data_IF_717580769906
#
_entry.id   IF_717580769906
#
_cell.length_a   1.000
_cell.length_b   1.000
_cell.length_c   1.000
_cell.angle_alpha   90.00
_cell.angle_beta   90.00
_cell.angle_gamma   90.00
#
_symmetry.space_group_name_H-M   'P 1'
#
loop_
_entity.id
_entity.type
_entity.pdbx_description
1 polymer ?
#
# COMPACT_ATOMS: atom_id res chain seq x y z
N UNK A 1 -4.86 70.53 -48.84
CA UNK A 1 -4.98 70.12 -47.75
C UNK A 1 -4.73 68.96 -47.38
N UNK A 2 -3.69 67.84 -48.34
CA UNK A 2 -3.79 66.84 -47.96
C UNK A 2 -3.10 65.68 -47.75
N UNK A 3 -2.64 66.61 -46.75
CA UNK A 3 -0.51 65.94 -45.90
C UNK A 3 -1.23 65.86 -44.68
N UNK A 4 -2.20 66.32 -44.00
CA UNK A 4 -2.90 66.04 -42.89
C UNK A 4 -3.82 65.08 -42.12
N UNK A 5 -4.31 64.77 -43.24
CA UNK A 5 -5.42 63.46 -43.35
C UNK A 5 -4.25 62.44 -43.41
N UNK A 6 -3.28 62.26 -43.97
CA UNK A 6 -2.35 61.05 -44.35
C UNK A 6 -1.87 60.61 -42.84
N UNK A 7 -0.89 61.96 -42.43
CA UNK A 7 -0.75 61.56 -40.70
C UNK A 7 -1.66 61.28 -39.93
N UNK A 8 -2.85 61.60 -39.95
CA UNK A 8 -4.12 61.62 -39.25
C UNK A 8 -4.04 59.77 -39.32
N UNK A 9 -4.22 59.69 -40.71
CA UNK A 9 -4.80 58.06 -41.09
C UNK A 9 -3.36 57.10 -40.51
N UNK A 10 -2.26 57.28 -40.59
CA UNK A 10 -0.55 56.96 -40.38
C UNK A 10 -1.07 56.98 -38.99
N UNK A 11 -1.12 57.81 -37.81
CA UNK A 11 -1.74 58.02 -36.54
C UNK A 11 -2.47 56.69 -35.75
N UNK A 12 -3.51 56.73 -36.59
CA UNK A 12 -5.13 55.67 -35.79
C UNK A 12 -3.84 53.90 -36.39
N UNK A 13 -3.84 54.09 -37.27
CA UNK A 13 -2.99 52.51 -37.65
C UNK A 13 -1.89 52.52 -36.80
N UNK A 14 -1.34 53.11 -36.10
CA UNK A 14 0.28 53.03 -35.50
C UNK A 14 -0.32 52.76 -34.03
N UNK A 15 -1.76 53.40 -33.66
CA UNK A 15 -2.20 53.35 -32.61
C UNK A 15 -3.14 51.70 -32.38
N UNK A 16 -3.35 51.54 -32.96
CA UNK A 16 -4.27 50.18 -33.42
C UNK A 16 -3.13 49.02 -33.29
N UNK A 17 -2.45 48.98 -34.16
CA UNK A 17 -0.99 48.12 -34.14
C UNK A 17 -1.12 47.67 -32.65
N UNK A 18 -0.08 49.02 -32.49
CA UNK A 18 0.48 48.99 -30.72
C UNK A 18 -0.96 48.53 -29.80
N UNK A 19 -1.91 48.67 -29.71
CA UNK A 19 -3.03 47.99 -28.86
C UNK A 19 -2.84 46.59 -29.17
N UNK A 20 -3.00 45.85 -30.37
CA UNK A 20 -2.87 44.51 -30.43
C UNK A 20 -2.11 43.72 -29.65
N UNK A 21 -0.53 44.34 -30.27
CA UNK A 21 0.95 44.31 -29.74
C UNK A 21 0.46 43.48 -28.05
N UNK A 22 0.44 44.76 -27.48
CA UNK A 22 0.58 45.01 -25.88
C UNK A 22 -1.15 43.82 -25.44
N UNK A 23 -1.88 43.14 -26.09
CA UNK A 23 -2.88 42.48 -25.66
C UNK A 23 -1.82 41.17 -25.61
N UNK A 24 -1.26 40.94 -27.03
CA UNK A 24 -0.91 39.61 -27.26
C UNK A 24 0.85 39.20 -26.36
N UNK A 25 1.37 40.19 -25.40
CA UNK A 25 1.99 40.39 -24.54
C UNK A 25 1.55 39.39 -23.11
N UNK A 26 0.27 39.74 -22.72
CA UNK A 26 -0.07 39.61 -21.60
C UNK A 26 -0.79 37.86 -21.66
N UNK A 27 -0.71 37.20 -22.68
CA UNK A 27 -0.73 35.99 -22.47
C UNK A 27 0.33 34.86 -22.40
N UNK A 28 0.39 34.57 -20.66
CA UNK A 28 1.63 33.60 -20.35
C UNK A 28 0.70 32.38 -20.97
N UNK A 29 1.55 31.56 -21.36
CA UNK A 29 1.43 29.95 -22.06
C UNK A 29 0.78 29.19 -20.73
N UNK A 30 0.16 28.58 -20.26
CA UNK A 30 -0.43 27.60 -19.29
C UNK A 30 0.93 27.04 -18.98
N UNK A 31 1.52 27.11 -17.33
CA UNK A 31 2.80 26.03 -17.30
C UNK A 31 2.46 24.81 -17.38
N UNK A 32 3.31 24.19 -18.04
CA UNK A 32 3.13 22.91 -18.41
C UNK A 32 2.97 21.99 -16.30
N UNK A 33 1.54 21.32 -16.60
CA UNK A 33 1.46 20.85 -15.29
C UNK A 33 2.21 19.38 -15.34
N UNK A 34 2.86 19.14 -14.65
CA UNK A 34 4.11 17.73 -14.17
C UNK A 34 2.82 17.11 -13.63
N UNK A 35 1.74 16.30 -13.92
CA UNK A 35 0.96 15.26 -13.50
C UNK A 35 2.20 14.13 -13.42
N UNK A 36 2.06 14.38 -11.95
CA UNK A 36 3.15 13.30 -11.09
C UNK A 36 2.17 12.00 -11.15
N UNK A 37 2.81 10.78 -11.58
CA UNK A 37 1.98 10.03 -11.74
C UNK A 37 2.02 9.40 -10.18
N UNK A 38 1.05 9.37 -9.22
CA UNK A 38 0.91 8.60 -8.08
C UNK A 38 2.05 6.98 -8.47
N UNK A 39 2.99 6.67 -7.38
CA UNK A 39 3.22 5.27 -7.80
C UNK A 39 2.09 4.44 -7.72
N UNK A 40 1.44 4.12 -8.74
CA UNK A 40 1.14 2.27 -8.71
C UNK A 40 1.53 1.19 -8.01
N UNK A 41 0.64 1.44 -6.71
CA UNK A 41 0.85 0.44 -5.67
C UNK A 41 1.02 -0.70 -6.63
N UNK A 42 1.93 -1.72 -6.74
CA UNK A 42 1.48 -2.90 -7.19
C UNK A 42 0.88 -3.63 -6.29
N UNK A 43 -0.54 -3.99 -6.09
CA UNK A 43 -0.76 -5.22 -5.27
C UNK A 43 -0.15 -6.21 -5.31
N UNK A 44 0.46 -6.39 -4.61
CA UNK A 44 1.11 -8.00 -4.17
C UNK A 44 -0.13 -8.78 -3.60
N UNK A 45 -0.71 -9.71 -4.38
CA UNK A 45 -1.61 -10.49 -3.86
C UNK A 45 -1.13 -11.41 -2.48
N UNK A 46 -1.47 -10.60 -1.23
CA UNK A 46 -1.06 -11.33 0.45
C UNK A 46 -2.05 -11.91 0.65
N UNK A 47 -2.07 -12.78 1.59
CA UNK A 47 -2.50 -13.44 2.34
C UNK A 47 -1.75 -13.52 3.87
N UNK A 48 -2.94 -13.41 4.90
CA UNK A 48 -2.80 -13.90 6.59
C UNK A 48 -2.23 -15.44 6.80
N UNK A 49 -0.48 -15.52 7.07
CA UNK A 49 -0.40 -16.44 7.99
C UNK A 49 0.03 -16.14 9.23
N UNK A 50 -0.46 -17.30 10.15
CA UNK A 50 -0.12 -17.13 11.44
C UNK A 50 1.36 -17.90 12.35
N UNK A 51 1.99 -16.76 12.73
CA UNK A 51 3.63 -16.59 13.18
C UNK A 51 3.44 -16.36 14.82
N UNK A 52 4.50 -16.79 15.18
CA UNK A 52 4.85 -16.39 15.99
C UNK A 52 4.89 -15.16 16.66
N UNK A 53 4.63 -14.34 17.59
CA UNK A 53 4.45 -13.26 18.22
C UNK A 53 5.54 -12.75 18.92
N UNK A 54 6.74 -14.04 19.29
CA UNK A 54 7.43 -14.10 20.47
C UNK A 54 8.41 -14.99 20.51
N UNK A 55 9.73 -15.22 20.78
CA UNK A 55 10.37 -16.61 21.03
C UNK A 55 9.27 -17.77 21.99
N UNK A 56 9.11 -18.26 21.53
CA UNK A 56 8.49 -19.70 22.05
C UNK A 56 9.00 -21.13 22.57
N UNK A 57 9.05 -21.43 23.96
CA UNK A 57 10.67 -22.62 23.86
C UNK A 57 9.59 -23.74 23.82
N UNK A 58 10.13 -24.93 24.08
CA UNK A 58 9.32 -26.14 23.98
C UNK A 58 7.90 -26.12 25.77
N UNK A 59 7.01 -26.48 25.23
CA UNK A 59 6.41 -26.92 25.93
C UNK A 59 5.53 -25.72 26.61
N UNK A 60 5.84 -24.46 25.58
CA UNK A 60 4.75 -23.00 25.79
C UNK A 60 3.43 -23.53 25.34
N UNK A 61 2.40 -22.83 26.69
CA UNK A 61 1.14 -22.63 26.38
C UNK A 61 0.89 -21.18 24.89
N UNK A 62 -0.08 -21.89 24.32
CA UNK A 62 -0.21 -21.16 23.10
C UNK A 62 -1.59 -20.47 23.85
N UNK A 63 -1.25 -18.68 23.73
CA UNK A 63 -2.90 -18.28 23.57
C UNK A 63 -2.84 -16.96 22.73
N UNK A 64 -3.74 -16.19 22.96
CA UNK A 64 -3.53 -14.85 21.64
C UNK A 64 -2.66 -13.96 21.94
N UNK A 65 -1.56 -14.18 22.79
CA UNK A 65 -0.23 -13.36 23.10
C UNK A 65 0.70 -14.12 22.35
N UNK A 66 1.06 -15.29 22.14
CA UNK A 66 2.11 -16.10 21.32
C UNK A 66 1.58 -15.91 20.02
N UNK A 67 0.60 -15.54 19.03
CA UNK A 67 0.32 -15.84 17.82
C UNK A 67 -0.11 -14.43 17.34
N UNK A 68 0.03 -14.52 16.32
CA UNK A 68 -0.64 -13.10 15.86
C UNK A 68 -1.10 -13.56 14.18
N UNK A 69 -1.66 -12.68 13.09
CA UNK A 69 -1.62 -12.79 12.25
C UNK A 69 -0.58 -11.62 11.30
N UNK A 70 -0.08 -12.48 10.26
CA UNK A 70 0.72 -11.59 9.77
C UNK A 70 0.07 -11.51 7.99
N UNK A 71 0.49 -10.56 7.29
CA UNK A 71 0.52 -10.52 5.79
C UNK A 71 1.88 -10.90 5.01
N UNK A 72 2.07 -12.18 4.49
CA UNK A 72 3.03 -12.84 3.31
C UNK A 72 2.08 -12.95 2.13
N UNK A 73 3.25 -12.36 1.28
CA UNK A 73 3.08 -12.73 0.04
C UNK A 73 2.79 -14.09 -0.99
N UNK A 74 1.64 -14.05 -1.20
CA UNK A 74 0.81 -14.97 -1.96
C UNK A 74 1.76 -16.43 -1.91
N UNK A 75 2.47 -15.92 -3.12
CA UNK A 75 3.84 -16.81 -3.73
C UNK A 75 4.59 -17.38 -2.74
N UNK A 76 4.95 -17.08 -1.39
CA UNK A 76 5.90 -17.59 -0.43
C UNK A 76 5.29 -18.13 0.83
N UNK A 77 3.60 -18.29 0.62
CA UNK A 77 3.29 -19.25 1.57
C UNK A 77 3.48 -21.07 1.15
N UNK A 78 3.70 -21.96 2.20
CA UNK A 78 3.82 -22.99 1.87
C UNK A 78 2.86 -23.73 2.44
N UNK A 79 2.62 -25.35 2.13
CA UNK A 79 1.22 -25.90 2.58
C UNK A 79 1.36 -26.13 3.74
N UNK A 80 1.93 -26.37 4.34
CA UNK A 80 2.42 -26.12 6.00
C UNK A 80 2.19 -25.22 6.91
N UNK A 81 1.96 -23.88 6.27
CA UNK A 81 1.62 -22.49 7.03
C UNK A 81 0.24 -22.73 7.15
N UNK A 82 -0.59 -21.95 8.22
CA UNK A 82 -1.67 -21.47 8.26
C UNK A 82 -2.25 -19.97 8.32
N UNK A 83 -3.13 -20.11 7.13
CA UNK A 83 -3.77 -19.34 6.18
C UNK A 83 -4.78 -19.04 6.82
N UNK A 84 -5.19 -17.85 7.14
CA UNK A 84 -6.47 -17.01 7.79
C UNK A 84 -7.68 -17.36 6.21
N UNK A 85 -6.95 -17.31 5.45
CA UNK A 85 -8.45 -17.46 3.77
C UNK A 85 -8.97 -18.87 4.01
N UNK A 86 -8.28 -19.93 4.62
CA UNK A 86 -8.19 -21.49 4.33
C UNK A 86 -8.90 -21.38 5.99
N UNK A 87 -8.48 -21.19 7.19
CA UNK A 87 -8.57 -21.44 7.96
C UNK A 87 -8.60 -20.07 9.20
N UNK A 88 -9.71 -19.47 8.83
CA UNK A 88 -10.00 -18.11 9.75
C UNK A 88 -9.88 -18.31 11.29
N UNK A 89 -10.54 -19.64 11.82
CA UNK A 89 -11.09 -19.95 12.74
C UNK A 89 -9.34 -20.71 13.89
N UNK A 90 -7.96 -20.50 12.78
CA UNK A 90 -7.29 -21.29 12.94
C UNK A 90 -6.52 -20.61 14.74
N UNK A 91 -6.81 -19.44 15.06
CA UNK A 91 -5.87 -18.72 16.09
C UNK A 91 -6.89 -19.38 17.08
N UNK A 92 -8.03 -19.27 17.25
CA UNK A 92 -8.85 -20.01 18.30
C UNK A 92 -8.53 -21.61 18.14
N UNK A 93 -8.59 -22.26 17.72
CA UNK A 93 -8.42 -23.47 17.19
C UNK A 93 -7.19 -23.73 18.08
N UNK A 94 -5.77 -23.16 17.69
CA UNK A 94 -4.83 -23.42 18.23
C UNK A 94 -4.45 -22.92 19.63
N UNK A 95 -5.41 -22.32 20.30
CA UNK A 95 -5.48 -22.02 21.69
C UNK A 95 -5.49 -22.71 22.90
N UNK A 96 -5.02 -22.70 23.72
CA UNK A 96 -4.49 -23.69 24.63
C UNK A 96 -3.76 -25.28 24.40
N UNK A 97 -3.08 -25.08 22.98
CA UNK A 97 -2.02 -25.95 22.53
C UNK A 97 -0.27 -25.58 22.96
N UNK A 98 0.07 -26.41 23.00
CA UNK A 98 1.63 -26.32 23.70
C UNK A 98 2.88 -26.83 22.22
N UNK A 99 3.55 -25.76 22.66
CA UNK A 99 4.57 -26.25 21.64
C UNK A 99 5.26 -27.56 22.06
N UNK A 100 5.74 -28.25 21.00
CA UNK A 100 6.39 -29.58 20.91
C UNK A 100 7.77 -29.24 20.57
N UNK A 101 8.00 -28.04 19.42
CA UNK A 101 9.31 -27.59 19.31
C UNK A 101 9.95 -26.11 19.27
N UNK A 102 10.55 -25.78 19.32
CA UNK A 102 10.73 -24.17 19.98
C UNK A 102 10.15 -23.60 18.51
N UNK A 103 9.94 -22.13 18.42
CA UNK A 103 9.88 -21.11 17.80
C UNK A 103 10.52 -19.85 18.04
N UNK A 104 10.98 -19.37 16.73
CA UNK A 104 11.39 -17.53 16.71
C UNK A 104 10.39 -16.93 16.27
N UNK A 105 10.35 -15.45 16.66
CA UNK A 105 9.53 -14.45 16.37
C UNK A 105 9.26 -14.48 15.08
N UNK A 106 7.95 -14.15 14.74
CA UNK A 106 7.98 -14.15 13.39
C UNK A 106 7.68 -15.56 12.50
N UNK A 107 8.39 -16.69 13.00
CA UNK A 107 7.86 -17.64 12.17
C UNK A 107 6.54 -18.42 12.14
N UNK A 108 6.34 -18.93 10.81
CA UNK A 108 5.12 -19.51 10.66
C UNK A 108 4.43 -21.23 11.48
N UNK A 109 3.33 -20.65 12.39
CA UNK A 109 2.95 -21.67 13.35
C UNK A 109 2.99 -23.03 12.25
N UNK A 110 2.98 -24.09 12.70
CA UNK A 110 3.03 -25.42 12.24
C UNK A 110 2.58 -26.68 13.32
N UNK A 111 1.36 -26.95 12.32
CA UNK A 111 0.49 -27.62 13.41
C UNK A 111 0.93 -28.81 13.97
N UNK A 112 2.15 -29.42 12.94
CA UNK A 112 3.34 -30.37 13.12
C UNK A 112 4.29 -30.40 14.53
N UNK A 113 4.09 -28.96 14.72
CA UNK A 113 5.11 -28.73 15.65
C UNK A 113 4.39 -27.85 16.96
N UNK A 114 3.05 -28.22 16.63
CA UNK A 114 2.21 -28.26 18.31
C UNK A 114 1.44 -29.26 18.74
N UNK A 115 0.68 -29.20 19.81
CA UNK A 115 0.09 -30.27 20.03
C UNK A 115 -1.04 -30.15 21.06
N UNK A 116 -2.15 -30.12 20.34
CA UNK A 116 -3.75 -29.51 21.52
C UNK A 116 -3.33 -30.16 22.87
N UNK A 117 -3.11 -29.75 23.92
CA UNK A 117 -3.88 -30.70 25.46
C UNK A 117 -4.97 -31.33 25.23
N UNK A 118 -5.06 -32.77 24.82
CA UNK A 118 -5.94 -33.61 25.13
C UNK A 118 -6.81 -33.22 25.83
N UNK A 119 -7.81 -32.92 25.93
CA UNK A 119 -8.96 -33.18 26.81
C UNK A 119 -8.66 -35.01 27.01
N UNK A 120 -7.56 -35.44 27.89
CA UNK A 120 -8.05 -36.18 28.13
C UNK A 120 -9.09 -36.60 29.56
N UNK A 121 -9.76 -36.83 28.96
CA UNK A 121 -11.03 -36.51 29.87
C UNK A 121 -12.20 -37.75 29.47
N UNK A 122 -12.55 -38.83 30.26
CA UNK A 122 -13.16 -39.33 30.47
C UNK A 122 -14.88 -39.13 29.87
#
# INVERSE_FOLDING_TARGET
>A
MAKSARFLLIGVGVAAAGGAYMMMNRTQPPKPVIVQAAPTAVKIDSDQVLVAARDLGLGTLISDQEVKWVDWPRAHVSEGMIRKSVTPKAREEIKGAVTRAPFVRGEPIRPSKVVKASNAGF
#
